data_IF_653973986497
#
_entry.id   IF_653973986497
#
_cell.length_a   1.000
_cell.length_b   1.000
_cell.length_c   1.000
_cell.angle_alpha   90.00
_cell.angle_beta   90.00
_cell.angle_gamma   90.00
#
_symmetry.space_group_name_H-M   'P 1'
#
loop_
_entity.id
_entity.type
_entity.pdbx_description
1 polymer ?
#
# COMPACT_ATOMS: atom_id res chain seq x y z
N UNK A 1 -13.87 8.83 10.78
CA UNK A 1 -13.04 7.58 9.78
C UNK A 1 -13.87 6.92 9.61
N UNK A 2 -14.86 6.17 10.67
CA UNK A 2 -15.55 5.27 9.81
C UNK A 2 -16.80 5.69 9.40
N UNK A 3 -17.25 7.02 9.38
CA UNK A 3 -18.37 7.36 8.35
C UNK A 3 -17.51 7.29 6.65
N UNK A 4 -16.98 8.26 6.73
CA UNK A 4 -15.83 8.12 5.68
C UNK A 4 -16.04 6.91 5.19
N UNK A 5 -14.96 5.60 5.72
CA UNK A 5 -14.90 4.38 5.36
C UNK A 5 -16.26 4.28 4.93
N UNK A 6 -17.31 3.58 5.63
CA UNK A 6 -18.80 2.95 5.51
C UNK A 6 -19.15 4.12 3.71
N UNK A 7 -19.12 5.38 3.82
CA UNK A 7 -19.95 5.67 3.23
C UNK A 7 -19.15 5.38 1.28
N UNK A 8 -17.20 5.70 1.80
CA UNK A 8 -17.08 6.12 0.31
C UNK A 8 -16.17 4.56 0.25
N UNK A 9 -16.20 3.38 1.11
CA UNK A 9 -15.52 2.13 0.47
C UNK A 9 -16.99 1.27 0.68
N UNK A 10 -17.96 0.99 1.52
CA UNK A 10 -18.71 -0.06 2.36
C UNK A 10 -20.15 0.42 0.95
N UNK A 11 -21.00 1.54 1.18
CA UNK A 11 -21.61 2.22 0.32
C UNK A 11 -21.57 2.47 -0.93
N UNK A 12 -20.55 2.59 -1.54
CA UNK A 12 -20.02 2.83 -3.18
C UNK A 12 -20.19 1.52 -4.02
N UNK A 13 -19.48 0.76 -2.87
CA UNK A 13 -19.28 -0.52 -3.01
C UNK A 13 -20.37 -1.33 -3.55
N UNK A 14 -21.37 -1.49 -2.61
CA UNK A 14 -22.82 -1.60 -2.60
C UNK A 14 -23.30 -1.18 -4.26
N UNK A 15 -23.00 0.07 -4.18
CA UNK A 15 -23.61 0.75 -5.23
C UNK A 15 -23.12 0.20 -6.48
N UNK A 16 -22.04 0.36 -6.59
CA UNK A 16 -21.47 -0.24 -7.72
C UNK A 16 -21.78 -1.77 -8.49
N UNK A 17 -21.98 -2.58 -7.54
CA UNK A 17 -22.49 -3.83 -7.87
C UNK A 17 -23.94 -3.87 -8.23
N UNK A 18 -24.88 -3.26 -7.28
CA UNK A 18 -26.17 -2.91 -8.08
C UNK A 18 -26.85 -2.26 -9.41
N UNK A 19 -25.80 -1.14 -9.69
CA UNK A 19 -25.62 -1.01 -11.08
C UNK A 19 -25.18 -1.74 -11.92
N UNK A 20 -24.47 -2.37 -11.47
CA UNK A 20 -23.76 -3.64 -12.46
C UNK A 20 -24.80 -4.76 -13.29
N UNK A 21 -26.06 -4.99 -11.58
CA UNK A 21 -26.76 -6.02 -12.21
C UNK A 21 -27.67 -5.20 -12.76
N UNK A 22 -28.02 -3.98 -12.70
CA UNK A 22 -29.11 -3.17 -13.52
C UNK A 22 -29.19 -3.07 -14.65
N UNK A 23 -27.83 -2.96 -14.90
CA UNK A 23 -27.48 -2.24 -16.56
C UNK A 23 -27.19 -3.77 -17.35
N UNK A 24 -27.21 -4.99 -16.52
CA UNK A 24 -27.54 -6.34 -16.92
C UNK A 24 -29.00 -6.61 -17.16
N UNK A 25 -30.07 -6.67 -16.40
CA UNK A 25 -31.17 -7.40 -16.18
C UNK A 25 -32.12 -6.08 -15.94
N UNK A 26 -31.90 -4.94 -16.62
CA UNK A 26 -32.91 -3.83 -16.16
C UNK A 26 -33.63 -3.23 -15.33
N UNK A 27 -33.67 -4.22 -13.78
CA UNK A 27 -34.32 -4.05 -12.71
C UNK A 27 -33.50 -4.98 -11.86
N UNK A 28 -33.78 -4.37 -10.24
CA UNK A 28 -32.99 -5.38 -9.38
C UNK A 28 -34.25 -5.01 -8.37
N UNK A 29 -34.15 -6.29 -7.81
CA UNK A 29 -34.93 -6.65 -6.50
C UNK A 29 -34.46 -6.55 -5.37
N UNK A 30 -35.30 -6.23 -4.28
CA UNK A 30 -35.22 -6.05 -3.08
C UNK A 30 -34.31 -6.83 -1.88
N UNK A 31 -34.54 -8.42 -3.16
CA UNK A 31 -34.31 -9.71 -2.11
C UNK A 31 -32.16 -9.77 -3.16
N UNK A 32 -32.27 -9.21 -3.93
CA UNK A 32 -30.91 -8.68 -4.60
C UNK A 32 -30.07 -7.66 -3.97
N UNK A 33 -31.09 -6.61 -3.25
CA UNK A 33 -30.30 -5.76 -3.02
C UNK A 33 -29.43 -6.34 -1.59
N UNK A 34 -30.56 -7.60 -0.84
CA UNK A 34 -30.09 -7.58 0.60
C UNK A 34 -29.05 -8.42 0.53
N UNK A 35 -28.75 -9.28 -0.76
CA UNK A 35 -27.79 -10.38 -1.14
C UNK A 35 -26.44 -9.35 -1.03
N UNK A 36 -26.68 -8.69 -2.15
CA UNK A 36 -25.56 -8.00 -2.62
C UNK A 36 -24.98 -6.85 -1.14
N UNK A 37 -25.61 -6.10 -0.63
CA UNK A 37 -25.35 -5.88 0.91
C UNK A 37 -24.90 -6.76 1.88
N UNK A 38 -24.94 -7.61 2.34
CA UNK A 38 -24.84 -8.59 2.98
C UNK A 38 -22.95 -9.37 2.42
N UNK A 39 -23.14 -9.43 1.36
CA UNK A 39 -22.04 -10.12 0.74
C UNK A 39 -20.63 -9.07 0.38
N UNK A 40 -21.31 -7.60 0.45
CA UNK A 40 -20.22 -6.47 0.44
C UNK A 40 -19.66 -6.42 1.94
N UNK A 41 -20.70 -5.94 2.60
CA UNK A 41 -20.07 -6.19 4.86
C UNK A 41 -19.54 -7.79 4.90
N UNK A 42 -19.48 -8.71 4.46
CA UNK A 42 -18.76 -10.09 4.97
C UNK A 42 -17.38 -9.47 4.19
N UNK A 43 -17.29 -9.21 2.83
CA UNK A 43 -16.40 -9.24 2.11
C UNK A 43 -14.82 -8.44 2.66
N UNK A 44 -15.25 -6.80 2.93
CA UNK A 44 -14.67 -5.71 4.10
C UNK A 44 -14.53 -6.33 4.80
N UNK A 45 -15.49 -6.93 5.71
CA UNK A 45 -15.53 -7.74 7.40
C UNK A 45 -14.43 -8.83 7.20
N UNK A 46 -13.88 -9.96 6.41
CA UNK A 46 -13.42 -11.09 6.14
C UNK A 46 -11.78 -10.29 5.97
N UNK A 47 -11.77 -9.47 4.97
CA UNK A 47 -10.74 -8.40 5.11
C UNK A 47 -9.67 -7.99 5.96
N UNK A 48 -10.50 -6.98 6.84
CA UNK A 48 -10.28 -6.45 7.82
C UNK A 48 -9.78 -7.68 9.50
N UNK A 49 -10.68 -8.80 9.36
CA UNK A 49 -10.41 -10.12 10.16
C UNK A 49 -8.98 -10.62 9.85
N UNK A 50 -8.47 -10.59 8.39
CA UNK A 50 -7.71 -11.29 8.28
C UNK A 50 -6.21 -10.17 8.40
N UNK A 51 -6.49 -8.69 8.36
CA UNK A 51 -5.03 -7.89 8.53
C UNK A 51 -4.70 -8.02 10.10
N UNK A 52 -3.43 -8.38 10.20
CA UNK A 52 -2.52 -8.22 11.45
C UNK A 52 -2.87 -6.89 12.51
N UNK A 53 -2.87 -7.03 13.28
CA UNK A 53 -3.39 -5.92 14.98
C UNK A 53 -2.13 -5.59 14.81
N UNK A 54 -1.66 -4.30 15.12
CA UNK A 54 -0.29 -3.24 14.96
C UNK A 54 -0.09 -3.75 16.48
N UNK A 55 1.43 -3.63 16.41
CA UNK A 55 1.81 -4.08 17.38
C UNK A 55 1.92 -3.36 18.76
N UNK A 56 1.48 -2.29 18.63
CA UNK A 56 1.84 -0.73 19.39
C UNK A 56 -0.03 -0.96 20.17
N UNK A 57 -1.19 -1.84 19.45
CA UNK A 57 -2.16 -2.36 20.06
C UNK A 57 -2.71 -3.25 20.47
N UNK A 58 -3.44 -3.42 22.01
CA UNK A 58 -3.41 -4.27 22.42
C UNK A 58 -4.96 -5.45 21.78
N UNK A 59 -4.59 -6.53 22.34
CA UNK A 59 -5.97 -7.44 21.37
C UNK A 59 -7.03 -7.32 21.57
N UNK A 60 -7.32 -6.73 22.82
CA UNK A 60 -8.72 -6.43 22.84
C UNK A 60 -9.02 -4.77 23.19
N UNK A 61 -8.19 -4.24 22.11
CA UNK A 61 -8.55 -2.78 22.24
C UNK A 61 -10.26 -2.37 20.87
N UNK A 62 -10.34 -3.80 20.22
CA UNK A 62 -11.22 -3.77 19.11
C UNK A 62 -12.36 -3.50 20.25
N UNK A 63 -12.62 -4.74 20.94
CA UNK A 63 -13.65 -5.16 21.89
C UNK A 63 -14.14 -3.58 22.94
N UNK A 64 -12.88 -3.50 23.29
CA UNK A 64 -13.27 -2.06 23.94
C UNK A 64 -13.52 -0.58 23.33
N UNK A 65 -13.62 -0.80 21.75
CA UNK A 65 -13.65 0.83 21.25
C UNK A 65 -15.77 0.00 21.05
N UNK A 66 -15.57 -0.93 20.74
CA UNK A 66 -17.17 -1.58 20.18
C UNK A 66 -18.02 -1.48 21.67
N UNK A 67 -17.59 -1.46 22.54
CA UNK A 67 -18.45 -1.25 23.98
C UNK A 67 -17.92 0.00 24.34
N UNK A 68 -17.07 0.82 24.50
CA UNK A 68 -17.42 2.11 24.81
C UNK A 68 -18.20 3.24 23.82
N UNK A 69 -18.11 2.79 22.66
CA UNK A 69 -18.22 3.87 21.44
C UNK A 69 -19.66 3.03 20.51
N UNK A 70 -20.40 2.02 21.18
CA UNK A 70 -21.20 0.95 20.41
C UNK A 70 -22.23 2.26 20.33
N UNK A 71 -22.96 3.05 20.43
CA UNK A 71 -24.10 3.67 20.66
C UNK A 71 -23.47 4.97 19.25
N UNK A 72 -22.39 5.63 19.17
CA UNK A 72 -21.95 6.56 17.86
C UNK A 72 -21.76 5.60 16.88
N UNK A 73 -21.23 4.41 17.25
CA UNK A 73 -21.39 3.70 15.79
C UNK A 73 -22.52 3.00 15.34
N UNK A 74 -23.32 2.89 16.36
CA UNK A 74 -24.66 2.76 15.68
C UNK A 74 -25.37 3.63 15.11
N UNK A 75 -25.07 5.05 15.44
CA UNK A 75 -25.59 6.39 15.05
C UNK A 75 -25.41 6.06 13.53
N UNK A 76 -23.92 6.19 13.40
CA UNK A 76 -22.48 6.27 12.14
C UNK A 76 -23.72 4.69 11.03
N UNK A 77 -24.15 4.06 11.62
CA UNK A 77 -24.30 2.68 11.00
C UNK A 77 -26.24 3.43 10.38
N UNK A 78 -26.44 4.02 11.33
CA UNK A 78 -27.93 3.86 10.68
C UNK A 78 -28.20 5.30 9.73
N UNK A 79 -26.89 6.20 9.80
CA UNK A 79 -26.68 7.50 9.23
C UNK A 79 -26.54 7.23 7.58
N UNK A 80 -25.48 6.09 7.73
CA UNK A 80 -25.04 5.52 6.02
C UNK A 80 -25.66 4.54 5.40
N UNK A 81 -26.50 3.85 5.92
CA UNK A 81 -26.67 2.76 5.34
C UNK A 81 -28.56 2.96 5.31
N UNK A 82 -29.19 3.76 6.26
CA UNK A 82 -30.28 4.32 5.78
C UNK A 82 -31.18 3.26 6.37
N UNK A 83 -31.76 3.42 4.75
CA UNK A 83 -32.90 1.89 4.35
C UNK A 83 -32.57 0.62 3.92
N UNK A 84 -31.51 0.86 4.20
CA UNK A 84 -31.21 -1.01 3.41
C UNK A 84 -31.22 -1.71 4.76
N UNK A 85 -31.80 -3.08 4.29
CA UNK A 85 -31.52 -3.59 5.62
C UNK A 85 -30.88 -4.59 5.62
N UNK A 86 -30.31 -4.37 7.53
CA UNK A 86 -29.33 -4.83 7.68
C UNK A 86 -29.61 -5.52 8.57
N UNK A 87 -29.50 -7.13 8.93
CA UNK A 87 -29.19 -8.17 10.22
C UNK A 87 -28.77 -7.58 11.60
N UNK A 88 -29.20 -8.00 12.32
CA UNK A 88 -28.21 -8.29 13.48
C UNK A 88 -26.48 -8.59 13.48
N UNK A 89 -26.69 -9.88 12.76
CA UNK A 89 -25.44 -9.97 12.22
C UNK A 89 -24.20 -9.52 12.18
N UNK A 90 -25.21 -8.79 10.58
CA UNK A 90 -24.41 -7.29 10.01
C UNK A 90 -24.04 -6.33 10.83
N UNK A 91 -24.71 -5.78 11.73
CA UNK A 91 -24.65 -4.30 12.60
C UNK A 91 -22.86 -5.05 13.53
N UNK A 92 -23.10 -6.68 13.72
CA UNK A 92 -22.32 -6.65 14.55
C UNK A 92 -20.71 -6.90 13.47
N UNK A 93 -21.00 -7.17 12.53
CA UNK A 93 -19.66 -7.00 11.68
C UNK A 93 -19.10 -5.41 11.16
N UNK A 94 -19.91 -4.71 11.30
CA UNK A 94 -20.24 -3.16 11.22
C UNK A 94 -19.46 -2.77 12.28
N UNK A 95 -20.24 -3.43 13.53
CA UNK A 95 -19.38 -2.39 14.80
C UNK A 95 -17.63 -3.19 14.45
N UNK A 96 -17.42 -4.30 14.24
CA UNK A 96 -15.94 -4.71 13.92
C UNK A 96 -15.27 -4.21 13.10
N UNK A 97 -15.45 -3.99 11.67
CA UNK A 97 -14.78 -3.02 11.24
C UNK A 97 -14.41 -2.05 11.77
N UNK A 98 -15.50 -1.18 12.36
CA UNK A 98 -15.37 0.18 12.87
C UNK A 98 -14.47 0.34 13.54
N UNK A 99 -14.05 -0.61 14.38
CA UNK A 99 -13.32 -1.03 15.91
C UNK A 99 -11.85 -1.02 14.79
N UNK A 100 -11.85 -2.33 14.44
CA UNK A 100 -10.59 -2.87 13.25
C UNK A 100 -9.69 -1.13 12.73
N UNK A 101 -10.53 0.00 12.04
CA UNK A 101 -9.91 0.93 11.38
C UNK A 101 -9.24 1.64 12.19
N UNK A 102 -9.23 1.35 13.56
CA UNK A 102 -8.35 1.87 15.13
C UNK A 102 -7.03 0.87 15.34
N UNK A 103 -7.31 -0.46 14.63
CA UNK A 103 -6.50 -1.31 15.33
C UNK A 103 -5.42 -1.94 14.51
N UNK A 104 -5.96 -2.20 13.29
CA UNK A 104 -5.64 -3.21 12.24
C UNK A 104 -4.24 -2.39 11.42
N UNK A 105 -3.59 -3.24 10.98
CA UNK A 105 -2.52 -2.80 9.97
C UNK A 105 -2.83 -2.51 8.91
N UNK A 106 -3.58 -1.83 8.11
CA UNK A 106 -4.42 -1.03 7.19
C UNK A 106 -4.69 0.61 7.38
N UNK A 107 -4.13 1.43 6.60
CA UNK A 107 -3.56 2.66 6.66
C UNK A 107 -4.59 3.27 5.29
N UNK A 108 -4.81 3.99 5.66
CA UNK A 108 -5.43 5.03 3.64
C UNK A 108 -4.04 4.88 3.12
N UNK A 109 -4.57 5.32 1.74
CA UNK A 109 -3.37 5.87 0.48
C UNK A 109 -2.99 7.00 1.49
N UNK A 110 -3.81 7.99 1.19
CA UNK A 110 -3.43 9.05 1.47
C UNK A 110 -3.24 9.16 3.28
N UNK A 111 -2.01 9.26 3.97
CA UNK A 111 -1.72 8.98 6.05
C UNK A 111 -1.05 10.35 5.91
N UNK A 112 -1.03 11.01 6.81
CA UNK A 112 -0.30 12.44 7.85
C UNK A 112 1.53 11.05 8.59
N UNK A 113 2.10 12.08 8.27
CA UNK A 113 3.38 11.59 9.10
C UNK A 113 3.49 12.23 9.69
N UNK A 114 4.84 11.39 10.91
CA UNK A 114 6.02 12.18 11.40
C UNK A 114 7.23 11.73 11.23
N UNK A 115 8.11 12.87 10.71
CA UNK A 115 9.67 12.79 10.78
C UNK A 115 10.37 13.24 12.25
N UNK A 116 11.22 12.42 12.62
CA UNK A 116 11.82 12.87 13.60
C UNK A 116 13.62 12.42 13.08
N UNK A 117 14.11 13.37 13.14
CA UNK A 117 15.89 13.65 12.41
C UNK A 117 16.80 14.73 13.12
N UNK A 118 17.85 13.80 13.73
CA UNK A 118 18.57 14.44 15.07
C UNK A 118 19.77 13.23 15.61
N UNK A 119 20.08 13.73 16.66
CA UNK A 119 20.92 12.82 17.16
C UNK A 119 20.13 12.70 18.39
N UNK A 120 19.99 10.61 18.75
CA UNK A 120 19.56 10.43 19.69
C UNK A 120 21.07 10.71 21.09
N UNK A 121 20.24 10.26 21.96
CA UNK A 121 21.04 10.26 23.41
C UNK A 121 22.45 9.28 23.12
N UNK A 122 22.09 8.44 22.26
CA UNK A 122 23.69 7.20 22.36
C UNK A 122 24.03 7.15 21.28
N UNK A 123 23.33 8.05 20.05
CA UNK A 123 23.81 7.89 18.81
C UNK A 123 25.23 9.00 18.03
N UNK A 124 26.24 8.54 17.80
CA UNK A 124 27.29 9.13 17.28
C UNK A 124 27.16 10.04 16.01
N UNK A 125 26.10 9.37 15.57
CA UNK A 125 25.90 9.88 14.10
C UNK A 125 24.25 10.16 13.91
N UNK A 126 23.94 11.10 13.12
CA UNK A 126 22.65 11.52 12.72
C UNK A 126 21.42 9.89 12.21
N UNK A 127 20.39 10.43 13.06
CA UNK A 127 19.37 9.23 12.15
C UNK A 127 18.48 9.58 11.80
N UNK A 128 17.21 9.31 11.71
CA UNK A 128 15.52 9.26 11.25
C UNK A 128 14.94 8.16 11.04
N UNK A 129 13.72 8.29 11.88
CA UNK A 129 12.80 7.57 11.89
C UNK A 129 11.62 8.12 11.51
N UNK A 130 11.04 7.53 10.29
CA UNK A 130 9.44 8.45 10.14
C UNK A 130 8.30 7.00 10.72
N UNK A 131 6.94 8.48 10.73
CA UNK A 131 5.76 7.34 11.07
C UNK A 131 4.75 7.74 10.25
N UNK A 132 4.05 6.57 10.02
CA UNK A 132 2.81 7.06 9.51
C UNK A 132 1.71 6.79 10.57
N UNK A 133 0.66 8.00 10.62
CA UNK A 133 -0.30 8.34 11.40
C UNK A 133 -1.14 8.51 10.74
N UNK A 134 -2.44 7.96 11.71
CA UNK A 134 -3.68 7.99 11.11
C UNK A 134 -4.84 8.37 12.29
N UNK A 135 -4.56 8.26 13.63
CA UNK A 135 -5.83 8.54 14.32
C UNK A 135 -5.46 8.02 16.11
N UNK A 136 -6.18 8.89 16.88
CA UNK A 136 -6.20 8.42 18.28
C UNK A 136 -7.80 7.74 18.83
N UNK A 137 -7.54 6.63 19.76
CA UNK A 137 -8.90 6.10 20.19
C UNK A 137 -8.55 5.90 21.33
N UNK A 138 -9.23 6.03 22.51
CA UNK A 138 -8.83 5.39 23.27
C UNK A 138 -7.69 5.76 24.39
N UNK A 139 -7.25 6.76 23.91
CA UNK A 139 -5.65 6.82 24.11
C UNK A 139 -4.39 6.07 24.22
N UNK A 140 -5.09 5.50 22.73
CA UNK A 140 -4.10 4.53 21.66
C UNK A 140 -4.16 5.35 20.31
N UNK A 141 -3.02 5.48 19.92
CA UNK A 141 -2.74 6.18 18.99
C UNK A 141 -2.45 5.17 17.53
N UNK A 142 -2.64 5.02 16.86
CA UNK A 142 -2.57 4.35 15.48
C UNK A 142 -1.59 5.00 14.71
N UNK A 143 -0.35 4.44 15.03
CA UNK A 143 0.76 4.50 13.74
C UNK A 143 0.96 3.13 13.50
N UNK A 144 2.36 3.33 12.52
CA UNK A 144 2.88 2.44 11.54
C UNK A 144 4.66 3.18 11.71
N UNK A 145 5.70 2.45 12.02
CA UNK A 145 7.12 2.74 11.88
C UNK A 145 6.97 2.63 10.17
N UNK A 146 7.81 3.80 9.65
CA UNK A 146 8.18 3.72 7.92
C UNK A 146 9.47 3.74 7.71
N UNK A 147 10.17 4.35 6.84
CA UNK A 147 10.73 4.24 6.31
C UNK A 147 12.39 4.93 7.88
N UNK A 148 13.48 4.01 7.99
CA UNK A 148 14.39 4.67 8.83
C UNK A 148 15.79 4.91 8.00
N UNK A 149 17.03 6.10 8.82
CA UNK A 149 18.10 6.14 7.94
C UNK A 149 18.77 6.40 9.29
N UNK A 150 20.30 5.54 8.81
CA UNK A 150 20.85 6.18 9.74
C UNK A 150 22.42 6.46 9.20
N UNK A 151 22.95 7.37 9.42
CA UNK A 151 24.34 7.90 9.16
C UNK A 151 25.45 7.19 10.07
N UNK A 152 26.60 6.59 9.15
CA UNK A 152 27.81 5.86 9.87
C UNK A 152 28.72 5.51 8.73
N UNK A 153 29.91 4.92 9.08
CA UNK A 153 30.84 5.34 8.51
C UNK A 153 31.42 4.34 6.16
N UNK A 154 29.59 3.55 6.54
CA UNK A 154 29.68 3.05 5.52
C UNK A 154 28.65 3.89 4.48
N UNK A 155 27.45 4.56 5.29
CA UNK A 155 26.41 4.94 4.88
C UNK A 155 27.13 6.51 5.22
N UNK A 156 27.43 7.33 4.18
CA UNK A 156 28.01 8.62 4.90
C UNK A 156 26.66 9.84 4.27
N UNK A 157 25.72 9.44 3.79
CA UNK A 157 24.30 10.24 3.10
C UNK A 157 23.14 9.69 2.67
N UNK A 158 21.78 9.92 3.44
CA UNK A 158 20.91 9.50 2.72
C UNK A 158 19.93 10.26 2.39
N UNK A 159 19.02 10.48 1.32
CA UNK A 159 18.21 11.38 1.35
C UNK A 159 16.24 10.46 0.71
N UNK A 160 15.66 10.88 1.57
CA UNK A 160 14.37 10.47 1.66
C UNK A 160 13.24 11.48 1.45
N UNK A 161 12.40 11.18 0.31
CA UNK A 161 11.31 11.98 0.13
C UNK A 161 10.53 11.29 0.98
N UNK A 162 9.33 12.23 1.34
CA UNK A 162 8.07 12.29 2.42
C UNK A 162 7.06 12.99 1.68
N UNK A 163 7.13 13.31 0.73
CA UNK A 163 6.09 14.07 -0.40
C UNK A 163 5.91 13.61 -1.43
N UNK A 164 5.28 13.53 -2.54
CA UNK A 164 5.54 13.22 -3.79
C UNK A 164 6.84 13.17 -4.71
N UNK A 165 7.64 12.22 -4.00
CA UNK A 165 9.06 11.64 -4.32
C UNK A 165 9.53 11.31 -5.68
N UNK A 166 8.56 11.28 -6.96
CA UNK A 166 8.89 10.85 -8.30
C UNK A 166 9.49 11.69 -8.73
N UNK A 167 9.64 13.17 -8.67
CA UNK A 167 10.52 13.84 -9.09
C UNK A 167 12.28 13.78 -8.29
N UNK A 168 12.12 13.99 -7.20
CA UNK A 168 13.23 13.26 -6.40
C UNK A 168 13.98 12.09 -6.64
N UNK A 169 13.06 10.82 -7.03
CA UNK A 169 13.44 9.77 -7.52
C UNK A 169 14.09 9.47 -9.00
N UNK A 170 13.41 10.19 -9.49
CA UNK A 170 13.74 10.54 -10.59
C UNK A 170 15.55 11.03 -11.37
N UNK A 171 15.54 12.48 -9.86
CA UNK A 171 16.56 13.17 -9.93
C UNK A 171 17.70 12.17 -9.69
N UNK A 172 17.87 11.09 -8.84
CA UNK A 172 18.25 10.75 -8.26
C UNK A 172 19.02 9.25 -8.78
N UNK A 173 17.96 8.95 -9.51
CA UNK A 173 17.74 6.85 -9.80
C UNK A 173 18.22 7.21 -11.74
N UNK A 174 17.99 8.52 -12.15
CA UNK A 174 17.78 8.22 -13.47
C UNK A 174 16.70 8.43 -14.44
N UNK A 175 15.74 7.66 -13.85
CA UNK A 175 14.72 7.42 -14.00
C UNK A 175 13.12 7.51 -13.70
N UNK A 176 12.13 7.84 -14.43
CA UNK A 176 10.95 7.89 -13.77
C UNK A 176 10.44 6.69 -12.99
N UNK A 177 9.56 7.10 -11.84
CA UNK A 177 9.40 5.59 -11.47
C UNK A 177 8.35 4.99 -11.94
N UNK A 178 7.36 5.95 -12.53
CA UNK A 178 6.25 5.08 -13.35
C UNK A 178 6.77 4.48 -14.56
N UNK A 179 7.38 5.21 -15.16
CA UNK A 179 7.83 4.40 -16.45
C UNK A 179 8.56 3.36 -16.58
N UNK A 180 9.50 2.79 -15.26
CA UNK A 180 10.23 1.96 -14.95
C UNK A 180 9.26 0.78 -14.98
N UNK A 181 8.13 0.97 -13.56
CA UNK A 181 7.15 -0.01 -13.38
C UNK A 181 6.05 -0.10 -14.71
N UNK A 182 6.05 0.74 -15.44
CA UNK A 182 5.36 0.13 -16.59
C UNK A 182 6.42 -0.76 -17.92
N UNK A 183 7.46 -0.26 -18.11
CA UNK A 183 8.98 -1.56 -18.52
C UNK A 183 8.90 -2.62 -18.03
N UNK A 184 8.79 -2.65 -16.57
CA UNK A 184 8.80 -4.51 -15.72
C UNK A 184 7.86 -5.12 -15.65
N UNK A 185 6.65 -4.23 -15.76
CA UNK A 185 5.27 -4.63 -15.95
C UNK A 185 5.50 -5.57 -17.25
N UNK A 186 5.30 -4.71 -18.42
CA UNK A 186 5.71 -5.63 -19.64
C UNK A 186 6.73 -6.51 -20.35
N UNK A 187 7.99 -6.82 -19.41
CA UNK A 187 9.07 -7.46 -19.58
C UNK A 187 8.49 -8.56 -18.74
N UNK A 188 7.58 -8.27 -17.23
CA UNK A 188 6.85 -9.95 -16.71
C UNK A 188 6.06 -10.27 -17.72
N UNK A 189 5.51 -10.10 -18.35
CA UNK A 189 4.42 -10.18 -18.91
C UNK A 189 5.24 -11.24 -19.86
N UNK A 190 5.88 -10.50 -20.78
CA UNK A 190 6.81 -11.43 -22.15
C UNK A 190 7.38 -12.67 -21.14
N UNK A 191 8.09 -12.43 -20.17
CA UNK A 191 9.02 -13.54 -19.59
C UNK A 191 7.91 -14.95 -18.44
N UNK A 192 6.75 -14.29 -18.51
CA UNK A 192 5.63 -15.57 -18.20
C UNK A 192 5.06 -16.05 -19.01
N UNK A 193 4.52 -15.28 -20.50
CA UNK A 193 4.10 -15.45 -21.58
C UNK A 193 5.07 -16.91 -22.80
N UNK A 194 6.48 -16.33 -22.96
CA UNK A 194 7.38 -16.89 -23.45
C UNK A 194 7.35 -18.61 -23.58
N UNK A 195 7.36 -18.93 -22.53
CA UNK A 195 7.62 -20.10 -22.02
C UNK A 195 6.21 -21.23 -22.69
N UNK A 196 5.05 -20.43 -22.80
CA UNK A 196 3.95 -21.02 -23.11
C UNK A 196 3.85 -21.25 -24.71
N UNK A 197 4.37 -19.88 -25.17
CA UNK A 197 5.02 -20.15 -26.65
C UNK A 197 5.64 -20.94 -27.44
N UNK A 198 6.84 -20.79 -26.80
CA UNK A 198 7.61 -22.65 -27.15
C UNK A 198 7.26 -23.60 -26.74
N UNK A 199 6.85 -24.13 -25.76
CA UNK A 199 6.08 -25.40 -25.68
C UNK A 199 4.40 -25.49 -26.74
N UNK A 200 3.75 -24.50 -27.00
CA UNK A 200 3.13 -25.12 -27.95
C UNK A 200 3.19 -25.43 -29.13
N UNK A 201 4.28 -24.54 -29.41
CA UNK A 201 4.59 -24.73 -31.12
C UNK A 201 6.11 -26.01 -31.09
N UNK A 202 6.21 -27.23 -30.23
CA UNK A 202 6.95 -28.06 -30.06
C UNK A 202 5.95 -29.49 -30.23
N UNK A 203 5.36 -29.88 -31.37
CA UNK A 203 4.97 -30.54 -31.93
C UNK A 203 5.21 -32.37 -30.89
N UNK A 204 6.45 -32.36 -30.79
CA UNK A 204 6.98 -33.82 -30.59
C UNK A 204 6.62 -34.41 -28.97
N UNK A 205 6.25 -33.89 -28.32
CA UNK A 205 6.00 -33.74 -26.99
C UNK A 205 4.28 -34.01 -26.61
N UNK A 206 3.94 -35.11 -25.69
CA UNK A 206 2.71 -35.12 -25.48
C UNK A 206 2.43 -33.92 -24.25
N UNK A 207 0.88 -33.96 -23.78
CA UNK A 207 0.20 -32.81 -23.19
C UNK A 207 0.99 -32.89 -21.24
N UNK A 208 1.24 -33.95 -20.99
CA UNK A 208 2.38 -34.65 -19.38
C UNK A 208 3.78 -33.50 -19.89
N UNK A 209 4.57 -33.90 -20.98
CA UNK A 209 5.41 -33.23 -21.38
C UNK A 209 5.71 -32.08 -21.67
N UNK A 210 4.78 -31.26 -22.11
CA UNK A 210 4.64 -30.11 -22.77
C UNK A 210 4.51 -29.45 -21.17
N UNK A 211 3.37 -30.00 -20.38
CA UNK A 211 3.30 -29.07 -19.15
C UNK A 211 4.60 -28.98 -18.04
N UNK A 212 5.18 -30.02 -18.30
CA UNK A 212 6.30 -30.21 -17.53
C UNK A 212 7.22 -29.25 -17.69
N UNK A 213 7.51 -29.36 -19.45
CA UNK A 213 8.28 -27.96 -19.58
C UNK A 213 8.09 -26.88 -19.39
N UNK A 214 7.21 -26.35 -19.77
CA UNK A 214 6.58 -25.63 -19.43
C UNK A 214 6.95 -24.48 -17.98
N UNK A 215 6.40 -25.26 -16.51
CA UNK A 215 6.82 -25.23 -15.82
C UNK A 215 8.53 -25.20 -15.49
N UNK A 216 9.06 -25.79 -16.40
CA UNK A 216 10.64 -26.00 -15.76
C UNK A 216 11.16 -24.32 -16.62
N UNK A 217 10.88 -24.42 -17.97
CA UNK A 217 10.87 -22.83 -18.31
C UNK A 217 10.61 -21.76 -17.75
N UNK A 218 9.12 -21.89 -17.06
CA UNK A 218 8.71 -20.51 -16.15
C UNK A 218 9.13 -20.28 -15.29
N UNK A 219 10.38 -21.26 -14.48
CA UNK A 219 11.02 -21.24 -13.10
C UNK A 219 12.18 -21.04 -13.47
N UNK A 220 12.80 -21.37 -14.78
CA UNK A 220 14.33 -20.53 -15.17
C UNK A 220 13.84 -18.91 -15.81
N UNK A 221 12.77 -18.72 -16.23
CA UNK A 221 12.03 -17.36 -16.64
C UNK A 221 12.37 -16.39 -15.85
N UNK A 222 11.98 -16.71 -14.36
CA UNK A 222 11.45 -16.20 -13.58
C UNK A 222 13.14 -15.72 -12.87
N UNK A 223 13.66 -16.82 -13.23
CA UNK A 223 15.45 -16.37 -12.04
C UNK A 223 16.06 -15.45 -13.36
N UNK A 224 16.13 -15.12 -14.35
CA UNK A 224 16.70 -14.60 -15.41
C UNK A 224 15.69 -13.29 -15.33
N UNK A 225 14.82 -13.22 -15.30
CA UNK A 225 13.74 -11.75 -14.85
C UNK A 225 14.51 -10.99 -13.88
N UNK A 226 14.45 -11.77 -12.33
CA UNK A 226 15.15 -11.44 -11.37
C UNK A 226 15.92 -10.89 -11.62
N UNK A 227 17.05 -11.64 -12.12
CA UNK A 227 18.93 -11.10 -12.01
C UNK A 227 18.90 -10.09 -13.36
N UNK A 228 17.93 -9.69 -13.98
CA UNK A 228 17.74 -8.56 -14.76
C UNK A 228 17.44 -7.32 -13.91
N UNK A 229 16.09 -7.82 -13.07
CA UNK A 229 15.79 -6.59 -12.26
C UNK A 229 17.00 -6.44 -10.91
N UNK A 230 17.70 -7.36 -10.31
CA UNK A 230 19.04 -6.94 -9.59
C UNK A 230 20.19 -6.29 -10.42
N UNK A 231 20.42 -6.49 -11.93
CA UNK A 231 21.48 -5.91 -12.40
C UNK A 231 21.22 -4.52 -12.74
N UNK A 232 19.71 -4.27 -13.40
CA UNK A 232 19.08 -3.06 -13.78
C UNK A 232 19.47 -2.16 -12.63
N UNK A 233 19.01 -2.63 -11.11
CA UNK A 233 19.04 -2.10 -9.95
C UNK A 233 20.48 -1.63 -9.10
N UNK A 234 21.43 -2.86 -9.70
CA UNK A 234 22.65 -2.37 -9.28
C UNK A 234 23.17 -0.91 -9.95
N UNK A 235 22.92 -1.12 -11.12
CA UNK A 235 23.45 -0.24 -11.95
C UNK A 235 22.90 1.07 -11.87
N UNK A 236 21.95 1.03 -11.44
CA UNK A 236 21.11 2.52 -10.92
C UNK A 236 22.12 2.93 -9.76
N UNK A 237 21.98 2.38 -9.38
CA UNK A 237 22.88 2.59 -7.79
C UNK A 237 23.81 2.78 -8.04
N UNK A 238 24.72 1.81 -8.69
CA UNK A 238 26.40 2.77 -9.06
C UNK A 238 26.44 3.63 -9.63
N UNK A 239 25.67 4.00 -10.74
CA UNK A 239 25.87 5.16 -11.76
C UNK A 239 25.00 6.33 -11.78
N UNK A 240 24.36 5.85 -10.75
CA UNK A 240 23.19 7.81 -10.43
C UNK A 240 23.39 8.08 -9.02
N UNK A 241 22.62 7.18 -7.95
CA UNK A 241 22.62 7.13 -6.43
C UNK A 241 23.98 7.99 -6.45
N UNK A 242 24.59 6.84 -6.12
CA UNK A 242 25.80 6.94 -5.39
C UNK A 242 26.84 8.08 -5.56
N UNK A 243 27.06 8.44 -7.40
CA UNK A 243 27.44 9.86 -7.34
C UNK A 243 26.92 11.24 -6.36
N UNK A 244 25.51 10.85 -6.72
CA UNK A 244 24.78 11.96 -5.60
C UNK A 244 24.91 11.83 -4.48
N UNK A 245 24.50 11.04 -3.43
CA UNK A 245 24.83 10.82 -2.28
C UNK A 245 26.09 11.10 -1.82
N UNK A 246 27.24 10.80 -2.72
CA UNK A 246 28.61 10.72 -2.27
C UNK A 246 28.97 12.72 -2.38
N UNK A 247 28.51 13.13 -2.79
CA UNK A 247 28.42 15.03 -3.29
C UNK A 247 27.52 15.12 -1.61
N UNK A 248 26.06 14.88 -1.85
CA UNK A 248 25.30 14.95 -0.99
C UNK A 248 26.22 15.07 0.54
N UNK A 249 27.09 14.25 0.86
CA UNK A 249 28.38 13.43 2.28
C UNK A 249 29.06 14.48 2.49
N UNK A 250 29.29 15.17 1.52
CA UNK A 250 30.10 16.28 1.44
C UNK A 250 29.57 18.09 2.15
N UNK A 251 28.70 17.48 1.69
CA UNK A 251 27.94 19.25 1.72
C UNK A 251 27.73 19.92 3.13
N UNK A 252 28.62 21.34 3.24
CA UNK A 252 28.02 22.22 4.30
C UNK A 252 26.36 22.44 4.43
N UNK A 253 25.93 22.51 5.99
CA UNK A 253 24.77 22.29 6.36
C UNK A 253 24.00 23.70 5.27
N UNK A 254 24.06 24.56 5.04
CA UNK A 254 23.86 25.32 4.34
C UNK A 254 23.19 24.69 2.94
N UNK A 255 24.35 24.05 2.11
CA UNK A 255 23.66 23.84 1.07
C UNK A 255 23.18 22.59 0.68
N UNK A 256 23.25 22.17 1.83
CA UNK A 256 22.18 20.78 2.09
C UNK A 256 21.08 21.40 1.99
N UNK A 257 20.50 22.67 3.04
CA UNK A 257 19.50 23.10 3.18
C UNK A 257 18.93 23.51 1.74
N UNK A 258 19.75 24.11 0.93
CA UNK A 258 19.57 24.59 -0.31
C UNK A 258 19.31 23.86 -1.41
N UNK A 259 19.97 22.36 -1.61
CA UNK A 259 19.44 21.24 -2.11
C UNK A 259 18.20 20.73 -1.62
N UNK A 260 17.43 20.45 -0.37
CA UNK A 260 16.72 20.07 0.27
C UNK A 260 15.62 20.87 -0.41
N UNK A 261 15.66 22.32 -0.54
CA UNK A 261 14.39 23.10 -1.16
C UNK A 261 14.56 23.17 -2.50
N UNK A 262 15.29 22.57 -2.99
CA UNK A 262 15.97 22.44 -4.76
C UNK A 262 14.93 21.44 -4.87
N UNK A 263 14.76 20.24 -3.95
CA UNK A 263 13.84 19.55 -4.40
C UNK A 263 13.16 19.21 -4.17
N UNK A 264 12.34 19.84 -3.18
CA UNK A 264 10.67 19.93 -2.96
C UNK A 264 10.31 21.14 -4.34
N UNK A 265 11.30 22.08 -4.76
CA UNK A 265 10.81 22.62 -5.68
C UNK A 265 10.35 21.89 -6.77
N UNK A 266 11.39 20.96 -7.35
CA UNK A 266 11.42 19.96 -8.04
C UNK A 266 9.45 19.53 -8.28
N UNK A 267 9.29 19.22 -7.49
CA UNK A 267 8.07 18.18 -6.67
C UNK A 267 7.04 19.08 -7.33
N UNK A 268 7.03 20.83 -6.62
CA UNK A 268 6.20 21.91 -7.13
C UNK A 268 5.96 21.98 -8.68
N UNK A 269 6.95 21.53 -9.34
CA UNK A 269 6.70 22.05 -11.00
C UNK A 269 5.93 20.99 -12.23
N UNK A 270 6.06 19.59 -11.54
CA UNK A 270 5.40 18.75 -12.24
C UNK A 270 3.99 18.91 -11.60
N UNK A 271 3.10 19.59 -10.69
CA UNK A 271 1.70 19.80 -10.05
C UNK A 271 0.75 20.57 -11.15
#
# INVERSE_FOLDING_TARGET
TTFNYFTFQIKRDIKKKVESIVKKQGEVTEDQINQITADVIKEHFYMWEKAKILPSISKNHIETIINKHKDVINKVIKEVFEKLPISANFLNQLRKISASLFSKDIFPAEVSGVVIAGFGEKDTFPSLKSFDIEGIVNNKLKYKEGVSGEINFENIATIIPFAQGEMVYTFMEGIDPYLQNEIEGYLSEIFDKYPEIIVENIEKFDESEKKRLNQKLKDLSNKIFKDYQKNVTSYRREHYVYPVTRVVGMLPKDELAAMAESLVSLTSFKR
#
